data_IF_246268562372
#
_entry.id   IF_246268562372
#
_cell.length_a   1.000
_cell.length_b   1.000
_cell.length_c   1.000
_cell.angle_alpha   90.00
_cell.angle_beta   90.00
_cell.angle_gamma   90.00
#
_symmetry.space_group_name_H-M   'P 1'
#
loop_
_entity.id
_entity.type
_entity.pdbx_description
1 polymer ?
#
# COMPACT_ATOMS: atom_id res chain seq x y z
N UNK A 1 -3.70 9.20 10.49
CA UNK A 1 -4.47 8.25 9.36
C UNK A 1 -4.62 7.11 10.25
N UNK A 2 -6.15 6.41 9.94
CA UNK A 2 -6.51 5.47 11.50
C UNK A 2 -6.18 3.77 10.84
N UNK A 3 -5.88 3.49 9.97
CA UNK A 3 -4.81 1.93 9.24
C UNK A 3 -4.11 1.79 9.75
N UNK A 4 -2.68 3.50 10.28
CA UNK A 4 -1.84 3.26 10.74
C UNK A 4 -1.72 2.88 12.00
N UNK A 5 -2.98 3.14 12.88
CA UNK A 5 -2.51 2.71 14.39
C UNK A 5 -2.91 1.49 14.21
N UNK A 6 -4.06 0.45 13.28
CA UNK A 6 -5.04 -0.57 13.40
C UNK A 6 -3.57 -1.55 13.24
N UNK A 7 -2.41 -1.07 12.70
CA UNK A 7 -0.73 -1.96 12.55
C UNK A 7 -0.84 -2.23 13.88
N UNK A 8 -0.61 -1.49 14.89
CA UNK A 8 -0.35 -1.89 16.17
C UNK A 8 -1.55 -2.87 16.91
N UNK A 9 -2.36 -2.46 16.55
CA UNK A 9 -3.77 -3.36 16.80
C UNK A 9 -3.93 -4.98 16.74
N UNK A 10 -3.68 -4.56 15.14
CA UNK A 10 -3.52 -6.15 14.34
C UNK A 10 -2.37 -6.74 15.40
N UNK A 11 -1.17 -6.56 15.45
CA UNK A 11 -0.34 -7.11 16.26
C UNK A 11 -0.81 -7.83 17.45
N UNK A 12 -0.29 -6.78 18.02
CA UNK A 12 -1.21 -6.71 19.62
C UNK A 12 -2.37 -7.74 20.02
N UNK A 13 -3.67 -7.68 19.82
CA UNK A 13 -4.51 -8.43 19.88
C UNK A 13 -5.10 -9.63 19.14
N UNK A 14 -4.33 -9.84 18.11
CA UNK A 14 -4.05 -10.95 17.21
C UNK A 14 -3.19 -12.22 17.76
N UNK A 15 -3.77 -13.24 18.38
CA UNK A 15 -2.73 -14.07 19.01
C UNK A 15 -1.50 -14.76 17.52
N UNK A 16 -2.86 -14.69 16.54
CA UNK A 16 -1.76 -15.44 14.34
C UNK A 16 -0.77 -14.52 14.28
N UNK A 17 -0.74 -12.75 14.54
CA UNK A 17 0.16 -11.87 13.62
C UNK A 17 1.49 -11.89 14.50
N UNK A 18 1.43 -11.42 15.52
CA UNK A 18 2.54 -11.64 16.17
C UNK A 18 3.78 -12.21 16.49
N UNK A 19 3.46 -14.18 16.18
CA UNK A 19 4.45 -15.23 16.34
C UNK A 19 4.79 -14.88 14.59
N UNK A 20 4.15 -14.72 13.54
CA UNK A 20 4.29 -14.58 12.64
C UNK A 20 5.19 -13.07 12.22
N UNK A 21 5.36 -12.13 13.19
CA UNK A 21 6.33 -11.04 13.04
C UNK A 21 7.77 -10.72 12.68
N UNK A 22 8.26 -11.61 12.15
CA UNK A 22 9.77 -11.76 11.87
C UNK A 22 10.16 -12.74 10.81
N UNK A 23 11.50 -12.42 10.95
CA UNK A 23 12.40 -13.14 9.74
C UNK A 23 12.52 -14.52 9.43
N UNK A 24 11.58 -15.07 10.57
CA UNK A 24 11.22 -16.67 9.72
C UNK A 24 9.87 -16.67 9.06
N UNK A 25 9.69 -15.92 9.20
CA UNK A 25 8.14 -16.19 8.50
C UNK A 25 7.63 -14.90 7.14
N UNK A 26 8.55 -13.76 7.25
CA UNK A 26 8.33 -12.65 6.66
C UNK A 26 9.61 -12.91 5.74
N UNK A 27 9.35 -12.61 4.24
CA UNK A 27 10.10 -12.18 3.29
C UNK A 27 10.85 -11.18 3.09
N UNK A 28 9.71 -10.50 3.06
CA UNK A 28 10.07 -8.73 2.61
C UNK A 28 8.93 -8.05 3.41
N UNK A 29 9.19 -6.51 3.17
CA UNK A 29 8.20 -5.49 3.99
C UNK A 29 8.69 -4.69 2.63
N UNK A 30 6.87 -4.17 1.87
CA UNK A 30 6.76 -3.25 1.07
C UNK A 30 6.28 -2.23 1.20
N UNK A 31 6.86 -0.86 1.27
CA UNK A 31 5.66 0.47 1.53
C UNK A 31 5.76 1.41 0.46
N UNK A 32 4.11 1.47 -0.31
CA UNK A 32 3.90 2.00 -1.23
C UNK A 32 3.36 3.15 -0.78
N UNK A 33 3.73 4.45 -1.70
CA UNK A 33 2.99 6.10 -1.25
C UNK A 33 2.71 6.80 -2.38
N UNK A 34 2.43 6.03 -3.43
CA UNK A 34 2.36 6.82 -5.00
C UNK A 34 0.74 8.15 -4.85
N UNK A 35 1.36 8.92 -5.62
CA UNK A 35 0.01 9.98 -6.00
C UNK A 35 0.21 9.83 -7.28
N UNK A 36 -1.12 10.39 -7.95
CA UNK A 36 -1.47 10.54 -8.78
C UNK A 36 -1.48 12.03 -9.04
N UNK A 37 -1.53 12.60 -8.68
CA UNK A 37 -1.52 14.15 -8.13
C UNK A 37 0.64 14.48 -8.54
N UNK A 38 0.55 15.41 -9.20
CA UNK A 38 1.81 16.16 -9.59
C UNK A 38 2.55 17.34 -8.26
N UNK A 39 3.52 18.14 -8.73
CA UNK A 39 3.47 18.80 -7.63
C UNK A 39 2.60 20.01 -7.57
N UNK A 40 2.45 21.12 -8.94
CA UNK A 40 1.33 21.48 -8.74
C UNK A 40 1.91 23.19 -8.29
N UNK A 41 1.07 23.79 -7.62
CA UNK A 41 1.29 25.09 -6.97
C UNK A 41 2.28 25.13 -6.07
N UNK A 42 3.12 24.08 -5.62
CA UNK A 42 3.95 23.99 -4.72
C UNK A 42 5.02 23.59 -5.00
N UNK A 43 5.65 24.34 -6.44
CA UNK A 43 7.01 23.85 -7.15
C UNK A 43 8.00 24.46 -6.63
N UNK A 44 7.36 25.83 -6.41
CA UNK A 44 9.10 26.60 -5.63
C UNK A 44 9.65 25.95 -3.88
N UNK A 45 8.69 24.97 -3.22
CA UNK A 45 8.97 24.66 -1.82
C UNK A 45 9.68 23.25 -2.62
N UNK A 46 9.00 22.38 -3.46
CA UNK A 46 9.31 20.89 -3.48
C UNK A 46 10.73 20.51 -4.44
N UNK A 47 10.69 21.60 -4.92
CA UNK A 47 11.52 21.94 -5.92
C UNK A 47 13.83 22.04 -4.90
N UNK A 48 13.24 22.23 -3.56
CA UNK A 48 14.44 22.27 -2.56
C UNK A 48 14.31 20.91 -1.97
N UNK A 49 13.08 20.42 -1.79
CA UNK A 49 12.97 19.53 -0.92
C UNK A 49 13.01 18.51 -1.09
N UNK A 50 12.54 17.58 -2.54
CA UNK A 50 12.35 16.59 -3.31
C UNK A 50 11.49 15.22 -2.70
N UNK A 51 11.38 14.24 -3.18
CA UNK A 51 9.85 13.59 -2.86
C UNK A 51 11.30 12.29 -1.33
N UNK A 52 12.41 12.24 -1.44
CA UNK A 52 13.06 11.88 -0.50
C UNK A 52 12.90 12.57 0.84
N UNK A 53 12.82 14.06 0.95
CA UNK A 53 12.76 14.94 1.97
C UNK A 53 10.88 14.69 2.20
N UNK A 54 10.25 14.86 1.53
CA UNK A 54 8.67 14.92 1.56
C UNK A 54 8.19 14.08 2.00
N UNK A 55 8.52 12.78 1.75
CA UNK A 55 7.70 11.84 1.94
C UNK A 55 8.48 10.51 2.84
N UNK A 56 9.84 10.21 2.63
CA UNK A 56 10.37 9.36 3.10
C UNK A 56 10.83 9.34 4.47
N UNK A 57 11.57 10.55 4.41
CA UNK A 57 11.90 11.47 5.94
C UNK A 57 10.78 10.99 7.00
N UNK A 58 9.38 11.83 6.91
CA UNK A 58 8.67 11.61 7.84
C UNK A 58 8.26 10.36 7.43
N UNK A 59 7.10 10.34 6.65
CA UNK A 59 5.04 9.47 6.71
C UNK A 59 6.21 8.02 6.22
N UNK A 60 7.13 7.62 5.57
CA UNK A 60 7.47 6.20 5.00
C UNK A 60 8.47 5.66 6.43
N UNK A 61 9.30 6.93 6.78
CA UNK A 61 10.08 6.08 8.18
C UNK A 61 9.11 6.08 9.52
N UNK A 62 7.99 6.90 9.53
CA UNK A 62 6.64 6.46 10.99
C UNK A 62 6.82 5.28 10.59
N UNK A 63 6.00 5.20 9.31
CA UNK A 63 5.38 3.39 8.99
C UNK A 63 6.69 2.40 9.10
N UNK A 64 7.79 2.29 8.86
CA UNK A 64 8.78 1.59 9.51
C UNK A 64 8.65 1.10 10.79
N UNK A 65 8.79 2.46 11.36
CA UNK A 65 9.11 2.65 13.20
C UNK A 65 7.39 1.76 13.77
N UNK A 66 6.45 1.95 12.96
CA UNK A 66 5.17 1.54 13.34
C UNK A 66 5.27 -0.08 13.10
N UNK A 67 5.36 -0.30 12.09
CA UNK A 67 5.43 -1.97 11.58
C UNK A 67 6.32 -2.65 12.02
N UNK A 68 7.94 -1.89 12.23
CA UNK A 68 9.11 -3.00 13.08
C UNK A 68 9.62 -3.07 14.34
N UNK A 69 8.90 -1.98 15.25
CA UNK A 69 8.91 -1.76 16.67
C UNK A 69 8.73 -2.85 17.29
N UNK A 70 8.98 -3.22 18.53
CA UNK A 70 8.55 -4.45 19.16
C UNK A 70 7.41 -3.98 19.90
N UNK A 71 6.40 -4.38 20.29
CA UNK A 71 5.05 -4.24 20.92
C UNK A 71 5.65 -4.15 22.30
N UNK A 72 5.72 -2.84 23.06
CA UNK A 72 6.09 -2.42 24.38
C UNK A 72 4.96 -3.38 25.55
N UNK A 73 5.16 -3.81 26.51
CA UNK A 73 4.32 -4.71 27.57
C UNK A 73 3.38 -3.74 28.08
N UNK A 74 3.89 -2.31 28.56
CA UNK A 74 2.68 -1.37 28.76
C UNK A 74 2.48 -0.81 27.65
N UNK A 75 1.01 -0.44 27.11
CA UNK A 75 0.98 0.98 26.44
C UNK A 75 0.56 1.70 26.42
N UNK A 76 1.67 2.71 26.26
CA UNK A 76 1.73 4.00 26.47
C UNK A 76 2.67 4.78 25.80
N UNK A 77 2.60 6.21 25.62
CA UNK A 77 3.24 7.02 25.09
C UNK A 77 4.37 7.03 24.77
N UNK A 78 5.00 6.86 25.95
CA UNK A 78 6.31 7.09 26.08
C UNK A 78 7.42 5.57 25.20
N UNK A 79 6.26 4.18 26.02
CA UNK A 79 7.09 3.39 25.83
C UNK A 79 6.74 2.70 24.45
N UNK A 80 5.80 3.25 23.45
CA UNK A 80 5.68 3.33 22.14
C UNK A 80 6.65 3.96 21.45
N UNK A 81 7.32 5.41 22.13
CA UNK A 81 8.32 5.99 21.35
C UNK A 81 9.55 5.76 21.46
N UNK A 82 9.90 5.08 22.54
CA UNK A 82 10.99 3.89 23.30
C UNK A 82 11.34 2.86 22.29
N UNK A 83 10.28 2.46 21.98
CA UNK A 83 10.19 0.95 20.69
C UNK A 83 10.87 1.52 19.29
N UNK A 84 10.37 2.76 19.10
CA UNK A 84 10.29 3.30 17.58
C UNK A 84 11.34 3.83 17.67
N UNK A 85 12.10 4.40 18.77
CA UNK A 85 13.46 5.34 18.79
C UNK A 85 14.54 4.10 18.90
N UNK A 86 14.38 2.63 19.57
CA UNK A 86 15.35 1.63 19.49
C UNK A 86 14.94 1.18 18.50
N UNK A 87 14.32 0.42 17.38
CA UNK A 87 13.97 0.23 16.21
C UNK A 87 14.98 1.65 14.93
N UNK A 88 14.36 2.70 15.28
CA UNK A 88 15.32 3.81 14.17
C UNK A 88 16.64 3.66 14.37
N UNK A 89 17.32 3.42 15.45
CA UNK A 89 19.18 2.95 15.83
C UNK A 89 19.47 2.34 15.03
N UNK A 90 18.51 0.70 14.97
CA UNK A 90 18.99 -0.59 14.39
C UNK A 90 18.76 -0.13 12.63
N UNK A 91 17.85 0.79 12.35
CA UNK A 91 17.61 0.89 10.32
C UNK A 91 18.54 1.92 9.88
N UNK A 92 19.23 1.53 8.81
CA UNK A 92 19.56 1.97 8.08
C UNK A 92 19.75 1.37 6.35
N UNK A 93 20.57 2.24 5.78
CA UNK A 93 20.99 1.64 3.91
C UNK A 93 21.49 0.74 3.87
N UNK A 94 22.01 -0.18 3.44
CA UNK A 94 23.13 -0.90 3.01
C UNK A 94 23.89 -0.79 1.80
N UNK A 95 24.82 -0.52 1.64
CA UNK A 95 25.63 -0.51 0.23
C UNK A 95 25.75 -2.18 -0.12
N UNK A 96 25.65 -2.23 -1.36
CA UNK A 96 26.01 -3.67 -1.70
C UNK A 96 27.62 -4.15 -2.24
N UNK A 97 27.55 -4.88 -3.30
CA UNK A 97 29.31 -5.45 -3.20
C UNK A 97 30.04 -4.59 -4.00
N UNK A 98 29.44 -3.16 -4.79
CA UNK A 98 29.99 -2.68 -5.49
C UNK A 98 29.83 -1.25 -4.64
N UNK A 99 29.80 -1.39 -3.50
CA UNK A 99 29.98 -0.03 -2.80
C UNK A 99 28.41 1.00 -3.19
N UNK A 100 27.18 0.55 -3.32
CA UNK A 100 26.09 0.98 -4.27
C UNK A 100 25.29 0.77 -2.85
N UNK A 101 24.40 2.26 -2.78
CA UNK A 101 23.25 2.03 -2.14
C UNK A 101 22.02 1.44 -2.91
N UNK A 102 21.38 0.78 -2.35
CA UNK A 102 20.03 0.44 -3.35
C UNK A 102 19.11 1.77 -3.12
N UNK A 103 19.20 2.82 -3.53
CA UNK A 103 18.18 3.86 -4.12
C UNK A 103 17.88 4.27 -5.30
N UNK A 104 16.84 4.13 -5.88
CA UNK A 104 16.39 4.71 -7.46
C UNK A 104 15.79 6.30 -7.10
N UNK A 105 16.15 7.76 -7.91
CA UNK A 105 15.72 8.42 -7.77
C UNK A 105 14.75 8.81 -9.14
N UNK A 106 14.21 9.10 -9.17
CA UNK A 106 13.43 9.77 -10.69
C UNK A 106 12.64 11.21 -10.92
N UNK A 107 12.29 11.32 -11.99
CA UNK A 107 12.11 13.13 -12.19
C UNK A 107 10.72 12.48 -13.29
N UNK A 108 9.22 12.53 -13.22
CA UNK A 108 8.70 13.04 -14.46
C UNK A 108 8.32 13.98 -15.42
N UNK A 109 8.14 13.35 -16.61
CA UNK A 109 8.83 13.95 -17.65
C UNK A 109 8.23 15.48 -17.66
N UNK A 110 7.08 15.78 -17.50
CA UNK A 110 6.41 17.38 -17.26
C UNK A 110 7.15 18.02 -16.10
N UNK A 111 7.73 17.49 -15.25
CA UNK A 111 8.26 18.46 -14.10
C UNK A 111 8.72 19.82 -13.90
N UNK A 112 9.26 19.57 -14.88
CA UNK A 112 10.77 21.05 -15.21
C UNK A 112 9.28 22.16 -15.92
N UNK A 113 7.99 21.94 -16.43
CA UNK A 113 7.12 22.50 -17.12
C UNK A 113 6.11 23.25 -15.95
N UNK A 114 6.45 22.83 -14.86
CA UNK A 114 5.20 23.37 -13.61
C UNK A 114 5.77 24.73 -12.84
N UNK A 115 4.89 25.10 -12.82
CA UNK A 115 5.14 26.61 -11.99
C UNK A 115 5.82 26.31 -10.51
N UNK A 116 6.87 27.25 -10.78
CA UNK A 116 8.26 27.52 -9.72
C UNK A 116 8.59 26.66 -9.92
N UNK A 117 9.18 25.95 -10.57
CA UNK A 117 10.20 24.63 -10.88
C UNK A 117 11.11 25.52 -11.88
N UNK A 118 12.49 25.07 -11.37
CA UNK A 118 13.69 25.49 -12.02
C UNK A 118 13.57 24.68 -13.57
N UNK A 119 14.16 25.08 -14.43
CA UNK A 119 14.32 24.40 -15.90
C UNK A 119 15.47 23.32 -15.59
N UNK A 120 16.62 23.83 -15.06
CA UNK A 120 17.78 23.07 -15.10
C UNK A 120 17.26 22.00 -13.56
N UNK A 121 16.46 21.46 -13.15
CA UNK A 121 16.15 21.08 -11.83
C UNK A 121 16.44 19.88 -11.71
N UNK A 122 16.99 19.12 -10.82
CA UNK A 122 17.37 17.66 -10.71
C UNK A 122 16.81 17.32 -9.21
N UNK A 123 15.89 17.90 -9.31
CA UNK A 123 15.14 17.48 -7.86
C UNK A 123 14.29 16.53 -8.28
N UNK A 124 14.58 15.35 -7.34
CA UNK A 124 13.43 14.36 -7.02
C UNK A 124 11.62 14.34 -6.75
N UNK A 125 11.12 13.23 -7.98
CA UNK A 125 9.80 13.14 -7.69
C UNK A 125 9.63 12.38 -7.64
N UNK A 126 10.10 10.67 -7.74
CA UNK A 126 10.03 9.66 -7.15
C UNK A 126 11.64 9.10 -6.35
N UNK A 127 11.25 8.31 -5.21
CA UNK A 127 12.38 7.59 -4.80
C UNK A 127 12.11 6.31 -4.26
N UNK A 128 12.52 5.01 -4.52
CA UNK A 128 12.47 4.13 -4.27
C UNK A 128 13.70 3.54 -3.63
N UNK A 129 13.61 2.86 -2.48
CA UNK A 129 14.75 2.83 -1.19
C UNK A 129 14.59 1.50 -0.80
N UNK A 130 15.95 0.54 -0.45
CA UNK A 130 15.64 -0.56 0.22
C UNK A 130 16.96 -0.24 1.80
N UNK A 131 15.55 -0.31 2.29
CA UNK A 131 16.37 -0.73 3.85
C UNK A 131 16.77 -1.70 4.52
N UNK A 132 17.49 -1.97 5.62
CA UNK A 132 17.19 -3.10 6.80
C UNK A 132 17.43 -2.72 8.07
N UNK A 133 17.25 -3.81 8.79
CA UNK A 133 17.04 -3.17 10.10
C UNK A 133 17.84 -4.17 10.91
N UNK A 134 19.17 -4.07 11.43
CA UNK A 134 19.86 -4.83 12.63
C UNK A 134 19.60 -5.37 14.04
N UNK A 135 18.43 -5.77 13.64
CA UNK A 135 18.63 -6.56 14.91
C UNK A 135 17.81 -8.23 14.83
N UNK A 136 17.73 -9.10 15.71
CA UNK A 136 17.50 -10.33 15.63
C UNK A 136 16.11 -10.65 14.59
N UNK A 137 14.88 -9.66 15.33
CA UNK A 137 13.47 -9.53 14.60
C UNK A 137 13.45 -9.62 12.82
N UNK A 138 14.48 -8.99 12.47
CA UNK A 138 14.29 -8.43 10.71
C UNK A 138 15.27 -8.41 10.44
N UNK A 139 16.66 -9.76 11.27
CA UNK A 139 17.49 -10.17 10.10
C UNK A 139 17.48 -10.84 8.74
N UNK A 140 18.13 -10.36 7.90
CA UNK A 140 17.46 -10.73 6.59
C UNK A 140 16.34 -10.06 5.75
N UNK A 141 15.63 -9.91 6.53
CA UNK A 141 14.31 -9.14 5.97
C UNK A 141 14.40 -7.60 5.63
N UNK A 142 14.24 -7.37 4.29
CA UNK A 142 14.52 -6.36 3.05
C UNK A 142 13.35 -5.35 3.60
N UNK A 143 13.65 -4.04 3.96
CA UNK A 143 12.01 -3.38 3.42
C UNK A 143 12.00 -2.30 2.30
N UNK A 144 11.27 -2.34 1.44
CA UNK A 144 11.53 -1.99 0.33
C UNK A 144 10.45 -0.55 0.30
N UNK A 145 11.03 0.43 0.37
CA UNK A 145 9.89 1.69 0.24
C UNK A 145 10.08 2.51 -1.14
N UNK A 146 8.72 3.01 -1.77
CA UNK A 146 8.45 3.54 -2.89
C UNK A 146 7.49 4.42 -2.91
N UNK A 147 8.15 5.74 -3.36
CA UNK A 147 6.91 7.09 -3.02
C UNK A 147 7.39 7.87 -4.45
N UNK A 148 6.64 8.00 -5.34
CA UNK A 148 6.40 9.35 -6.33
C UNK A 148 5.25 9.75 -6.49
N UNK A 149 5.52 10.96 -7.39
CA UNK A 149 4.20 11.79 -8.01
C UNK A 149 3.97 11.32 -9.39
N UNK A 150 2.74 11.99 -9.59
CA UNK A 150 2.62 11.70 -11.45
C UNK A 150 2.24 10.35 -11.65
N UNK A 151 2.48 9.09 -11.07
CA UNK A 151 1.79 8.25 -10.87
C UNK A 151 0.09 7.86 -11.70
N UNK A 152 0.84 6.49 -11.86
CA UNK A 152 -0.24 5.98 -12.86
C UNK A 152 -1.48 5.46 -11.66
N UNK A 153 -1.39 5.10 -10.85
CA UNK A 153 -2.13 4.77 -9.42
C UNK A 153 -2.17 5.60 -8.04
N UNK A 154 -3.58 5.70 -7.55
CA UNK A 154 -2.98 6.82 -6.45
C UNK A 154 -3.13 5.57 -4.88
N UNK A 155 -2.42 5.61 -4.38
CA UNK A 155 -2.07 4.76 -3.44
C UNK A 155 -1.21 4.85 -1.70
N UNK A 156 -1.59 4.84 -0.62
CA UNK A 156 -1.13 4.52 0.31
C UNK A 156 -0.99 3.04 1.03
N UNK A 157 -0.02 2.23 1.18
CA UNK A 157 -0.19 0.77 1.27
C UNK A 157 1.01 0.08 1.82
N UNK A 158 0.67 -1.06 2.97
CA UNK A 158 1.86 -1.43 3.49
C UNK A 158 1.53 -3.23 2.78
N UNK A 159 2.66 -3.54 2.26
CA UNK A 159 2.61 -5.11 2.06
C UNK A 159 3.99 -6.09 2.66
N UNK A 160 2.89 -7.31 3.36
CA UNK A 160 4.09 -8.11 4.17
C UNK A 160 4.33 -9.53 3.50
N UNK A 161 5.32 -9.84 2.70
CA UNK A 161 4.73 -10.71 2.24
C UNK A 161 5.38 -12.01 3.11
N UNK A 162 5.00 -13.22 3.19
CA UNK A 162 5.26 -14.10 4.08
C UNK A 162 5.94 -15.52 2.93
N UNK A 163 7.53 -15.94 3.97
CA UNK A 163 7.74 -17.10 2.96
C UNK A 163 7.18 -18.20 2.83
N UNK A 164 7.37 -18.43 0.95
CA UNK A 164 6.92 -19.74 1.21
C UNK A 164 7.40 -21.01 1.95
N UNK A 165 6.13 -22.38 2.24
CA UNK A 165 6.80 -23.46 2.90
C UNK A 165 7.71 -23.93 2.38
N UNK A 166 8.85 -24.04 3.39
CA UNK A 166 10.36 -25.15 2.73
C UNK A 166 9.35 -26.48 2.41
N UNK A 167 10.50 -26.85 1.18
CA UNK A 167 10.07 -28.04 0.38
C UNK A 167 9.05 -27.83 -0.87
N UNK A 168 8.21 -26.85 -0.41
CA UNK A 168 7.18 -26.70 -1.29
C UNK A 168 7.61 -26.38 -2.98
N UNK A 169 6.92 -26.50 -3.99
CA UNK A 169 7.12 -25.93 -5.35
C UNK A 169 6.41 -24.31 -5.77
N UNK A 170 7.64 -23.69 -5.86
CA UNK A 170 7.68 -22.47 -6.08
C UNK A 170 7.08 -21.63 -6.75
N UNK A 171 6.76 -22.70 -7.90
CA UNK A 171 6.14 -22.19 -9.53
C UNK A 171 4.38 -22.70 -9.09
N UNK A 172 4.30 -23.26 -7.79
CA UNK A 172 2.90 -23.63 -7.42
C UNK A 172 2.62 -22.84 -6.96
N UNK A 173 2.90 -22.88 -5.55
CA UNK A 173 2.37 -22.21 -4.23
C UNK A 173 3.30 -20.56 -4.36
N UNK A 174 1.80 -20.09 -3.98
CA UNK A 174 2.03 -18.43 -4.13
C UNK A 174 2.48 -17.93 -2.32
N UNK A 175 3.24 -17.00 -2.71
CA UNK A 175 3.60 -16.11 -1.51
C UNK A 175 2.17 -15.84 -0.36
N UNK A 176 2.18 -16.16 0.59
CA UNK A 176 0.78 -15.11 1.45
C UNK A 176 1.20 -13.83 1.75
N UNK A 177 0.05 -13.34 1.51
CA UNK A 177 0.46 -11.79 1.62
C UNK A 177 -0.60 -11.13 2.39
N UNK A 178 -0.19 -10.16 3.39
CA UNK A 178 -0.83 -9.73 4.10
C UNK A 178 -0.47 -7.92 3.92
N UNK A 179 -1.72 -7.71 3.13
CA UNK A 179 -1.86 -6.03 3.21
C UNK A 179 -2.84 -5.24 3.38
N UNK A 180 -2.21 -4.20 3.99
CA UNK A 180 -2.75 -2.79 4.70
C UNK A 180 -3.39 -1.95 4.11
N UNK A 181 -4.01 -1.57 3.27
CA UNK A 181 -4.13 -0.23 2.77
C UNK A 181 -4.99 0.82 3.71
N UNK A 182 -4.02 2.11 3.39
CA UNK A 182 -3.71 3.15 4.26
C UNK A 182 -4.71 4.27 3.23
N UNK A 183 -4.79 4.18 2.31
CA UNK A 183 -5.32 5.01 1.32
C UNK A 183 -5.19 5.02 -0.15
N UNK A 184 -6.29 4.72 -1.18
CA UNK A 184 -7.88 5.46 -1.03
C UNK A 184 -9.12 4.27 -0.52
N UNK A 185 -8.10 3.15 -0.42
CA UNK A 185 -8.97 2.38 0.06
C UNK A 185 -8.27 1.66 1.83
N UNK A 186 -8.74 1.86 2.65
CA UNK A 186 -8.54 1.66 3.99
C UNK A 186 -9.11 0.01 4.26
N UNK A 187 -8.27 -0.76 4.89
CA UNK A 187 -8.83 -2.10 5.03
C UNK A 187 -7.34 -3.11 4.93
N UNK A 188 -8.10 -4.23 5.04
CA UNK A 188 -7.07 -5.45 5.54
C UNK A 188 -6.89 -6.74 4.70
N UNK A 189 -6.36 -6.71 3.87
CA UNK A 189 -6.11 -8.00 2.84
C UNK A 189 -5.50 -8.87 3.34
N UNK A 190 -5.75 -9.93 3.04
CA UNK A 190 -5.06 -11.27 3.49
C UNK A 190 -5.34 -12.45 2.11
N UNK A 191 -3.97 -12.69 1.53
CA UNK A 191 -3.97 -13.78 0.77
C UNK A 191 -3.32 -14.82 1.26
N UNK A 192 -4.10 -16.03 0.93
CA UNK A 192 -4.25 -17.98 1.21
C UNK A 192 -3.52 -18.56 0.01
N UNK A 193 -2.94 -19.91 0.28
CA UNK A 193 -3.27 -20.71 -0.63
C UNK A 193 -4.37 -21.45 -0.30
N UNK A 194 -5.79 -22.10 -1.14
CA UNK A 194 -6.88 -23.09 -0.76
C UNK A 194 -6.39 -23.73 -2.13
N UNK A 195 -7.55 -24.91 -1.84
CA UNK A 195 -7.56 -25.88 -3.09
C UNK A 195 -8.94 -25.65 -3.74
N UNK A 196 -8.87 -25.41 -4.84
CA UNK A 196 -10.18 -25.07 -6.04
C UNK A 196 -10.92 -26.43 -5.57
N UNK A 197 -12.40 -26.08 -5.34
CA UNK A 197 -13.37 -26.78 -5.61
C UNK A 197 -14.06 -27.49 -6.50
N UNK A 198 -12.47 -28.42 -7.11
CA UNK A 198 -12.76 -29.13 -8.52
C UNK A 198 -12.06 -30.97 -7.68
N UNK A 199 -12.45 -31.74 -8.96
CA UNK A 199 -12.10 -33.32 -8.48
C UNK A 199 -10.21 -33.43 -8.47
N UNK A 200 -9.87 -32.54 -8.96
CA UNK A 200 -8.60 -32.54 -9.19
C UNK A 200 -7.76 -31.77 -8.25
N UNK A 201 -6.68 -31.90 -7.36
CA UNK A 201 -5.85 -31.87 -6.30
C UNK A 201 -5.61 -30.43 -6.93
N UNK A 202 -5.68 -29.34 -7.01
CA UNK A 202 -5.48 -28.01 -7.41
C UNK A 202 -5.00 -27.13 -6.68
N UNK A 203 -4.12 -26.18 -6.42
CA UNK A 203 -4.30 -25.19 -5.65
C UNK A 203 -4.60 -23.81 -6.26
N UNK A 204 -5.34 -22.98 -5.45
CA UNK A 204 -5.99 -21.72 -5.34
C UNK A 204 -5.18 -20.93 -4.80
N UNK A 205 -5.54 -19.23 -4.95
CA UNK A 205 -5.55 -18.19 -3.89
C UNK A 205 -7.06 -17.65 -3.31
N UNK A 206 -7.16 -18.43 -2.03
CA UNK A 206 -7.68 -17.39 -1.28
C UNK A 206 -7.83 -15.31 -1.26
N UNK A 207 -8.70 -15.02 -1.08
CA UNK A 207 -8.33 -13.67 -0.59
C UNK A 207 -9.44 -13.60 0.27
N UNK A 208 -9.09 -12.73 1.32
CA UNK A 208 -9.79 -12.43 2.47
C UNK A 208 -9.77 -10.88 2.60
N UNK A 209 -11.21 -10.13 2.84
CA UNK A 209 -10.76 -8.63 3.22
C UNK A 209 -11.80 -7.97 4.16
N UNK A 210 -11.23 -7.15 4.40
CA UNK A 210 -11.84 -6.47 5.44
C UNK A 210 -11.43 -4.64 4.90
N UNK A 211 -12.97 -4.21 4.40
CA UNK A 211 -13.19 -3.03 3.92
C UNK A 211 -13.47 -1.59 5.31
N UNK A 212 -12.68 -1.08 5.51
CA UNK A 212 -13.19 -0.30 6.42
C UNK A 212 -13.62 1.15 5.79
N UNK A 213 -12.97 1.66 4.64
CA UNK A 213 -13.99 2.22 3.86
C UNK A 213 -15.48 1.78 3.69
N UNK A 214 -15.78 0.82 3.22
CA UNK A 214 -16.86 0.39 2.76
C UNK A 214 -18.01 0.58 3.89
N UNK A 215 -17.44 0.45 5.23
CA UNK A 215 -18.19 0.32 6.39
C UNK A 215 -18.51 1.46 7.42
N UNK A 216 -17.76 2.34 7.36
CA UNK A 216 -17.41 3.83 7.83
C UNK A 216 -17.06 4.80 7.67
N UNK A 217 -16.96 5.08 6.50
CA UNK A 217 -16.44 6.09 5.49
C UNK A 217 -16.68 7.76 6.38
N UNK A 218 -18.30 7.65 6.65
CA UNK A 218 -18.64 9.16 7.03
C UNK A 218 -18.27 9.19 8.71
N UNK A 219 -17.87 8.07 9.27
CA UNK A 219 -17.83 8.22 10.85
C UNK A 219 -16.37 7.68 10.97
N UNK A 220 -15.27 7.83 10.12
CA UNK A 220 -14.00 8.08 10.37
C UNK A 220 -13.52 9.28 10.48
N UNK A 221 -13.43 9.88 11.76
CA UNK A 221 -12.63 11.62 12.02
C UNK A 221 -11.26 11.29 11.12
N UNK A 222 -11.42 12.85 10.80
CA UNK A 222 -9.85 13.36 9.71
C UNK A 222 -8.68 13.35 10.95
N UNK A 223 -7.33 12.97 10.08
CA UNK A 223 -6.11 13.14 10.95
C UNK A 223 -6.62 14.15 12.10
N UNK A 224 -6.42 15.33 11.59
CA UNK A 224 -6.26 16.54 12.18
C UNK A 224 -7.30 16.32 13.60
N UNK A 225 -8.55 16.00 13.23
CA UNK A 225 -9.29 16.29 14.44
C UNK A 225 -9.28 14.83 15.60
N UNK A 226 -8.11 13.64 15.02
CA UNK A 226 -7.76 13.13 16.09
C UNK A 226 -6.27 13.58 16.62
N UNK A 227 -5.44 13.96 16.21
CA UNK A 227 -4.42 14.86 16.46
C UNK A 227 -4.68 16.17 17.50
N UNK A 228 -5.67 16.78 17.24
CA UNK A 228 -6.17 17.99 17.76
C UNK A 228 -6.78 17.34 19.29
N UNK A 229 -7.63 16.21 19.47
CA UNK A 229 -8.46 15.72 20.79
C UNK A 229 -6.96 15.21 21.44
N UNK A 230 -6.17 14.44 20.71
CA UNK A 230 -5.10 13.51 21.45
C UNK A 230 -3.83 14.67 22.33
N UNK A 231 -3.92 16.28 22.05
CA UNK A 231 -2.91 17.16 22.26
C UNK A 231 -4.28 17.56 23.35
N UNK A 232 -5.31 17.64 23.34
CA UNK A 232 -6.22 17.88 24.52
C UNK A 232 -6.18 17.20 25.74
N UNK A 233 -6.08 15.76 25.58
CA UNK A 233 -5.88 14.73 26.16
C UNK A 233 -4.59 14.61 27.11
N UNK A 234 -3.54 15.39 26.32
CA UNK A 234 -2.25 14.76 26.47
C UNK A 234 -1.59 13.80 26.18
N UNK A 235 -2.01 12.93 25.36
CA UNK A 235 -1.46 11.51 24.58
C UNK A 235 -0.58 12.27 23.46
N UNK A 236 0.64 12.04 23.99
CA UNK A 236 2.10 12.09 22.45
C UNK A 236 1.88 10.71 22.05
N UNK A 237 1.00 9.97 22.20
CA UNK A 237 1.39 8.55 21.18
C UNK A 237 1.78 8.68 19.69
N UNK A 238 0.90 9.74 19.65
CA UNK A 238 1.39 9.81 17.85
C UNK A 238 2.11 11.14 17.46
N UNK A 239 2.74 11.50 18.13
CA UNK A 239 3.17 12.60 18.01
C UNK A 239 5.06 11.97 17.98
N UNK A 240 5.58 12.66 16.94
CA UNK A 240 7.00 12.08 16.53
C UNK A 240 7.82 12.85 18.04
N UNK A 241 8.72 12.03 18.68
CA UNK A 241 9.55 12.81 19.55
C UNK A 241 10.87 13.11 18.74
N UNK A 242 11.88 14.60 19.82
CA UNK A 242 12.71 15.12 19.25
C UNK A 242 13.87 13.66 18.64
N UNK A 243 14.12 12.72 19.57
CA UNK A 243 14.72 11.63 19.11
C UNK A 243 14.82 10.39 17.82
N UNK A 244 13.34 10.78 17.84
CA UNK A 244 12.41 9.76 16.47
C UNK A 244 13.22 10.93 15.16
N UNK A 245 12.76 12.19 15.47
CA UNK A 245 13.11 13.24 14.43
C UNK A 245 14.34 12.98 14.14
N UNK A 246 15.74 13.43 14.97
CA UNK A 246 16.91 13.33 15.20
C UNK A 246 17.50 12.20 14.40
N UNK A 247 16.93 10.78 14.32
CA UNK A 247 17.37 9.69 13.54
C UNK A 247 16.87 9.56 12.31
N UNK A 248 15.84 9.78 12.28
CA UNK A 248 14.90 9.89 10.74
C UNK A 248 16.12 11.20 10.07
N UNK A 249 15.97 12.15 10.67
CA UNK A 249 16.89 12.63 9.65
C UNK A 249 18.50 12.39 9.45
N UNK A 250 18.76 11.87 10.09
CA UNK A 250 20.88 11.11 10.37
C UNK A 250 20.45 10.15 9.13
N UNK A 251 19.52 9.53 9.10
CA UNK A 251 19.49 8.22 7.81
C UNK A 251 19.36 9.10 6.42
N UNK A 252 18.02 9.70 6.62
CA UNK A 252 17.91 10.33 4.99
C UNK A 252 19.20 11.27 4.50
N UNK A 253 19.48 11.79 5.60
CA UNK A 253 21.08 13.27 5.00
C UNK A 253 21.84 12.18 4.35
N UNK A 254 22.49 11.11 4.84
CA UNK A 254 23.24 10.39 4.74
C UNK A 254 22.87 9.83 3.18
N UNK A 255 21.35 9.25 2.89
CA UNK A 255 20.98 8.68 1.89
C UNK A 255 21.15 9.95 0.50
N UNK A 256 20.86 11.35 0.91
CA UNK A 256 20.50 12.24 0.61
C UNK A 256 22.10 12.92 0.20
N UNK A 257 23.00 12.65 0.57
CA UNK A 257 24.61 12.55 0.51
C UNK A 257 25.00 12.02 -0.66
N UNK A 258 24.95 10.62 -0.34
CA UNK A 258 25.07 9.61 -1.39
C UNK A 258 24.66 9.62 -2.88
N UNK A 259 23.11 9.85 -3.17
CA UNK A 259 22.32 10.19 -3.93
C UNK A 259 23.04 11.37 -4.88
N UNK A 260 23.32 12.30 -4.21
CA UNK A 260 24.40 13.57 -4.90
C UNK A 260 25.52 13.58 -5.82
N UNK A 261 26.57 12.49 -5.01
CA UNK A 261 27.58 12.38 -6.03
C UNK A 261 27.94 10.73 -6.70
N UNK A 262 26.73 10.07 -6.60
CA UNK A 262 26.52 8.32 -7.19
C UNK A 262 25.08 8.50 -7.86
N UNK A 263 24.52 9.07 -7.81
CA UNK A 263 23.06 8.51 -8.67
C UNK A 263 22.53 9.80 -9.66
N UNK A 264 22.05 8.69 -10.72
CA UNK A 264 21.63 9.70 -11.82
C UNK A 264 20.05 9.37 -11.69
N UNK A 265 19.70 10.77 -12.05
CA UNK A 265 18.46 11.15 -11.81
C UNK A 265 17.30 10.24 -13.13
N UNK A 266 16.61 9.32 -12.83
CA UNK A 266 15.78 8.57 -14.22
C UNK A 266 14.77 9.30 -14.16
N UNK A 267 14.43 9.62 -15.65
CA UNK A 267 13.38 10.32 -16.10
C UNK A 267 12.14 8.91 -16.50
N UNK A 268 10.64 9.77 -16.27
CA UNK A 268 9.36 8.42 -16.13
C UNK A 268 8.46 9.18 -16.64
N UNK A 269 7.44 8.60 -17.83
CA UNK A 269 7.07 9.47 -18.07
C UNK A 269 5.49 9.66 -17.28
N UNK A 270 5.10 10.69 -17.59
CA UNK A 270 3.33 11.01 -17.31
C UNK A 270 2.79 9.95 -16.88
N UNK A 271 2.16 9.93 -15.20
CA UNK A 271 1.19 8.48 -15.10
C UNK A 271 1.79 7.77 -15.57
N UNK A 272 2.88 7.24 -15.35
CA UNK A 272 3.46 5.80 -15.38
C UNK A 272 3.93 4.94 -14.15
N UNK A 273 4.19 4.06 -14.05
CA UNK A 273 4.81 3.07 -12.73
C UNK A 273 5.98 3.87 -12.36
N UNK A 274 6.55 5.01 -12.86
CA UNK A 274 7.60 4.94 -12.55
C UNK A 274 9.14 4.47 -13.17
N UNK A 275 10.07 4.56 -12.72
CA UNK A 275 11.61 3.99 -13.71
C UNK A 275 11.33 2.77 -13.09
N UNK A 276 12.05 2.03 -14.43
CA UNK A 276 12.39 0.64 -14.72
C UNK A 276 13.29 0.48 -13.32
N UNK A 277 14.77 1.20 -13.20
CA UNK A 277 15.39 0.90 -12.16
C UNK A 277 14.24 -0.29 -10.97
N UNK A 278 13.59 0.95 -10.53
CA UNK A 278 12.56 0.97 -8.98
C UNK A 278 12.07 -0.88 -9.20
N UNK A 279 11.80 -1.52 -10.56
CA UNK A 279 11.68 -2.36 -10.60
C UNK A 279 12.80 -3.39 -10.70
N UNK A 280 13.99 -3.34 -11.31
CA UNK A 280 14.76 -4.29 -11.55
C UNK A 280 15.35 -4.42 -10.22
N UNK A 281 15.56 -3.41 -8.82
CA UNK A 281 16.01 -3.43 -7.65
C UNK A 281 15.06 -4.32 -7.15
N UNK A 282 13.84 -4.62 -7.25
CA UNK A 282 13.58 -6.08 -6.47
C UNK A 282 13.66 -7.32 -7.37
N UNK A 283 13.74 -7.26 -8.09
CA UNK A 283 13.78 -8.31 -9.33
C UNK A 283 15.28 -8.73 -9.25
N UNK A 284 16.42 -7.83 -8.78
CA UNK A 284 17.41 -8.47 -8.68
C UNK A 284 17.64 -9.38 -7.17
N UNK A 285 16.71 -9.19 -6.37
CA UNK A 285 16.68 -10.03 -4.99
C UNK A 285 15.86 -11.48 -5.23
N UNK A 286 14.71 -11.35 -6.64
CA UNK A 286 14.21 -12.58 -6.75
C UNK A 286 12.59 -11.85 -6.44
N UNK A 287 12.42 -10.92 -6.10
CA UNK A 287 10.95 -10.06 -6.14
C UNK A 287 10.39 -9.75 -6.51
N UNK A 288 9.47 -8.83 -6.44
CA UNK A 288 8.57 -7.81 -7.11
C UNK A 288 7.51 -7.23 -6.24
N UNK A 289 7.36 -5.47 -6.80
CA UNK A 289 6.69 -5.11 -6.03
C UNK A 289 4.82 -5.39 -6.40
N UNK A 290 4.05 -5.44 -5.37
CA UNK A 290 2.91 -6.02 -5.50
C UNK A 290 2.22 -4.64 -6.12
N UNK A 291 2.42 -3.50 -6.15
CA UNK A 291 1.60 -2.28 -6.04
C UNK A 291 2.46 -1.14 -7.58
N UNK A 292 4.00 -1.71 -7.82
CA UNK A 292 4.39 -1.15 -9.20
C UNK A 292 4.19 -1.85 -10.27
N UNK A 293 3.58 -1.92 -10.63
CA UNK A 293 2.72 -2.75 -12.15
C UNK A 293 4.03 -2.73 -13.59
N UNK A 294 4.18 -3.59 -13.97
CA UNK A 294 5.29 -3.63 -14.88
C UNK A 294 4.68 -4.22 -16.16
N UNK A 295 5.26 -3.44 -17.48
CA UNK A 295 5.05 -3.57 -18.40
C UNK A 295 3.59 -3.76 -18.94
N UNK A 296 2.84 -3.01 -18.73
CA UNK A 296 1.03 -2.62 -18.95
C UNK A 296 0.28 -3.99 -18.06
N UNK A 297 1.17 -4.74 -16.95
CA UNK A 297 0.31 -6.09 -16.70
C UNK A 297 -0.70 -4.53 -15.59
N UNK A 298 -1.97 -4.78 -15.49
CA UNK A 298 -2.34 -4.46 -14.30
C UNK A 298 -2.10 -4.73 -13.09
N UNK A 299 -1.31 -3.50 -12.04
CA UNK A 299 -1.14 -4.06 -10.59
C UNK A 299 -1.96 -5.20 -9.87
N UNK A 300 -1.71 -6.28 -9.45
CA UNK A 300 -2.72 -6.89 -8.97
C UNK A 300 -3.80 -6.53 -8.05
N UNK A 301 -4.71 -6.22 -8.48
CA UNK A 301 -5.28 -4.65 -8.11
C UNK A 301 -5.70 -5.27 -6.48
N UNK A 302 -5.66 -3.94 -5.80
CA UNK A 302 -6.51 -3.81 -4.75
C UNK A 302 -8.19 -3.93 -5.41
N UNK A 303 -8.84 -4.79 -5.73
CA UNK A 303 -10.02 -4.66 -6.53
C UNK A 303 -10.98 -5.42 -5.59
N UNK A 304 -11.54 -4.37 -4.63
CA UNK A 304 -12.98 -4.59 -4.79
C UNK A 304 -13.69 -4.40 -5.87
N UNK A 305 -14.13 -5.24 -6.35
CA UNK A 305 -15.25 -5.23 -7.58
C UNK A 305 -16.60 -4.45 -7.05
N UNK A 306 -16.63 -3.28 -7.76
CA UNK A 306 -17.38 -1.73 -7.41
C UNK A 306 -18.64 -2.56 -7.43
N UNK A 307 -19.60 -2.82 -6.31
CA UNK A 307 -21.30 -2.43 -6.16
C UNK A 307 -21.41 -1.50 -7.33
N UNK A 308 -22.32 -1.98 -8.22
CA UNK A 308 -23.17 -1.30 -8.72
C UNK A 308 -22.57 0.04 -9.55
N UNK A 309 -22.38 -0.34 -10.85
CA UNK A 309 -23.18 0.59 -11.76
C UNK A 309 -24.21 0.04 -12.20
N UNK A 310 -25.49 0.72 -11.92
CA UNK A 310 -26.92 0.22 -11.75
C UNK A 310 -27.89 1.00 -11.45
N UNK A 311 -27.41 2.71 -12.32
CA UNK A 311 -28.97 3.36 -12.71
C UNK A 311 -28.14 4.66 -13.09
N UNK A 312 -28.14 4.77 -14.27
CA UNK A 312 -28.76 6.05 -15.18
C UNK A 312 -28.53 5.65 -16.47
N UNK A 313 -29.60 5.47 -17.20
CA UNK A 313 -30.32 5.56 -18.75
C UNK A 313 -31.31 5.53 -18.77
N UNK A 314 -32.67 6.22 -19.09
CA UNK A 314 -34.08 6.40 -18.86
C UNK A 314 -34.36 7.71 -19.52
N UNK A 315 -34.13 8.30 -20.32
CA UNK A 315 -35.10 9.50 -21.32
C UNK A 315 -34.78 9.58 -22.80
N UNK A 316 -35.07 9.60 -23.68
CA UNK A 316 -36.79 9.39 -24.00
C UNK A 316 -37.08 8.72 -25.56
N UNK A 317 -38.40 8.22 -25.18
CA UNK A 317 -39.67 8.92 -26.51
C UNK A 317 -40.30 9.00 -26.36
N UNK A 318 -41.19 9.69 -26.69
CA UNK A 318 -42.71 9.67 -26.55
C UNK A 318 -43.40 8.79 -27.30
N UNK A 319 -44.55 8.71 -27.13
CA UNK A 319 -46.16 9.21 -28.23
C UNK A 319 -46.85 7.93 -28.03
N UNK A 320 -48.12 8.35 -27.43
CA UNK A 320 -49.49 7.86 -27.87
C UNK A 320 -50.09 6.76 -28.09
N UNK A 321 -51.28 6.26 -27.56
CA UNK A 321 -52.21 6.38 -27.49
C UNK A 321 -53.22 5.52 -26.94
N UNK A 322 -54.11 6.04 -26.14
CA UNK A 322 -55.71 5.60 -25.97
C UNK A 322 -56.33 4.55 -25.94
N UNK A 323 -57.01 3.86 -24.99
CA UNK A 323 -58.55 2.95 -24.64
C UNK A 323 -58.41 2.19 -25.37
N UNK A 324 -59.03 1.02 -24.66
CA UNK A 324 -60.74 0.17 -24.70
C UNK A 324 -60.28 -0.97 -23.78
N UNK A 325 -61.27 -0.63 -22.79
CA UNK A 325 -62.59 -1.63 -22.70
C UNK A 325 -62.44 -3.34 -22.57
N UNK A 326 -63.04 -3.87 -21.49
CA UNK A 326 -63.50 -5.35 -20.87
C UNK A 326 -63.93 -6.00 -21.93
N UNK A 327 -63.59 -7.19 -21.57
CA UNK A 327 -64.77 -7.87 -21.66
C UNK A 327 -63.93 -9.60 -21.16
N UNK A 328 -65.09 -10.35 -21.12
CA UNK A 328 -65.22 -11.92 -20.25
C UNK A 328 -64.95 -12.93 -21.26
N UNK A 329 -64.40 -13.44 -20.68
CA UNK A 329 -64.86 -15.98 -20.71
C UNK A 329 -65.15 -16.51 -21.49
N UNK A 330 -64.45 -17.77 -21.34
CA UNK A 330 -64.83 -18.93 -21.01
C UNK A 330 -64.03 -20.04 -22.96
N UNK A 331 -63.38 -20.84 -23.05
CA UNK A 331 -64.05 -22.39 -23.19
C UNK A 331 -62.44 -23.15 -22.87
N UNK A 332 -62.62 -24.27 -22.36
CA UNK A 332 -62.07 -25.52 -22.85
C UNK A 332 -61.23 -26.00 -23.98
N UNK A 333 -60.53 -27.03 -23.14
CA UNK A 333 -59.12 -28.14 -24.13
C UNK A 333 -58.43 -28.35 -23.00
N UNK A 334 -58.79 -29.93 -23.02
CA UNK A 334 -58.18 -30.68 -22.06
C UNK A 334 -56.55 -31.39 -22.48
N UNK A 335 -55.81 -31.29 -21.60
CA UNK A 335 -55.57 -33.13 -21.33
C UNK A 335 -53.88 -32.77 -21.25
N UNK A 336 -53.37 -34.14 -20.64
CA UNK A 336 -52.67 -35.44 -19.98
C UNK A 336 -51.65 -34.78 -18.68
N UNK A 337 -51.59 -35.20 -18.14
CA UNK A 337 -50.96 -35.49 -16.49
C UNK A 337 -49.52 -36.42 -17.22
N UNK A 338 -48.32 -35.94 -16.02
CA UNK A 338 -47.25 -36.97 -15.61
C UNK A 338 -46.56 -35.93 -15.18
N UNK A 339 -46.02 -35.97 -13.97
CA UNK A 339 -45.36 -36.76 -13.06
C UNK A 339 -44.09 -37.10 -12.74
N UNK A 340 -43.48 -36.45 -12.06
CA UNK A 340 -42.12 -36.64 -11.60
C UNK A 340 -41.29 -35.84 -10.53
N UNK A 341 -40.69 -36.04 -9.42
CA UNK A 341 -41.05 -35.50 -8.11
C UNK A 341 -39.39 -35.16 -7.74
N UNK A 342 -39.90 -33.62 -7.12
CA UNK A 342 -38.36 -33.33 -6.39
C UNK A 342 -37.82 -34.47 -5.50
N UNK A 343 -36.39 -33.73 -5.50
CA UNK A 343 -35.33 -34.17 -4.66
C UNK A 343 -34.01 -33.35 -4.45
#
# INVERSE_FOLDING_TARGET
KEMIQNITMLRRQNAIFEPLWNERYIDNVQISVLEHEGVGSRGGYYDRTGSLKDMIQNHLLQLVAVIAMDLPAVYGAEQVRDEKVKLLKDLHAQVDSNNQLPVVLGQYESYKTEERVAQDSKTDTFTALKLKIDNERWQGVPFYLVTGKKMADKAALVTIEFKKPEGSDKDIVAANLLQIGIQPREGIHLKLNTKKPTVIDEMDVAEMEYCQSCQYNFNTPDSYEKLLLDVMRGDSTRFTRWDELQLSWQLTDEIAEYCRENQVLELYDDNSCGPQAAVKMLRSDGRRWWHLAVDGSEPEAYSCKTADQGSENGEHAQNNNSNEHAQTANAEGEDCACGGRCQ
#
